data_IF_643123078634
#
_entry.id   IF_643123078634
#
_cell.length_a   1.000
_cell.length_b   1.000
_cell.length_c   1.000
_cell.angle_alpha   90.00
_cell.angle_beta   90.00
_cell.angle_gamma   90.00
#
_symmetry.space_group_name_H-M   'P 1'
#
loop_
_entity.id
_entity.type
_entity.pdbx_description
1 polymer ?
#
# COMPACT_ATOMS: atom_id res chain seq x y z
N UNK A 1 28.50 14.11 38.66
CA UNK A 1 28.89 13.25 37.30
C UNK A 1 27.70 12.64 37.31
N UNK A 2 26.69 13.13 36.66
CA UNK A 2 25.43 12.38 36.28
C UNK A 2 25.58 11.66 34.40
N UNK A 3 26.17 10.87 34.67
CA UNK A 3 25.56 10.37 32.78
C UNK A 3 25.59 8.90 33.03
N UNK A 4 24.12 8.43 32.93
CA UNK A 4 23.71 7.20 31.91
C UNK A 4 21.82 7.69 32.54
N UNK A 5 21.50 8.38 31.91
CA UNK A 5 19.86 8.28 31.49
C UNK A 5 19.42 7.81 30.21
N UNK A 6 20.49 8.12 29.21
CA UNK A 6 19.97 8.29 27.96
C UNK A 6 19.60 6.22 26.96
N UNK A 7 18.96 5.74 28.26
CA UNK A 7 19.03 4.22 27.28
C UNK A 7 16.91 3.93 27.40
N UNK A 8 16.07 4.73 27.81
CA UNK A 8 14.68 4.67 28.27
C UNK A 8 14.20 5.85 27.41
N UNK A 9 14.23 6.13 26.56
CA UNK A 9 13.75 6.42 25.16
C UNK A 9 14.02 4.79 24.67
N UNK A 10 13.09 3.98 25.36
CA UNK A 10 12.10 2.94 24.49
C UNK A 10 11.63 3.52 23.08
N UNK A 11 12.25 2.94 22.08
CA UNK A 11 11.92 2.96 20.81
C UNK A 11 10.33 2.44 20.93
N UNK A 12 9.61 3.48 20.79
CA UNK A 12 7.96 3.08 21.05
C UNK A 12 7.52 3.99 19.86
N UNK A 13 8.23 3.39 18.64
CA UNK A 13 7.53 3.84 17.03
C UNK A 13 6.73 2.42 16.99
N UNK A 14 5.90 2.23 17.80
CA UNK A 14 4.49 1.85 17.76
C UNK A 14 3.69 2.62 17.31
N UNK A 15 3.82 3.79 16.11
CA UNK A 15 2.78 4.50 15.86
C UNK A 15 2.04 3.54 15.31
N UNK A 16 0.64 3.82 16.27
CA UNK A 16 -0.74 3.04 16.11
C UNK A 16 -0.99 3.68 14.85
N UNK A 17 -0.96 2.79 13.67
CA UNK A 17 -1.51 3.17 12.43
C UNK A 17 -2.93 3.31 12.26
N UNK A 18 -3.31 4.48 12.50
CA UNK A 18 -4.54 4.96 12.61
C UNK A 18 -5.15 4.80 11.37
N UNK A 19 -5.82 3.09 11.35
CA UNK A 19 -6.93 3.53 10.07
C UNK A 19 -7.81 3.85 9.96
N UNK A 20 -7.65 4.80 8.58
CA UNK A 20 -8.41 5.79 8.00
C UNK A 20 -9.63 5.11 7.75
N UNK A 21 -9.92 4.19 7.65
CA UNK A 21 -11.14 3.55 6.60
C UNK A 21 -10.36 3.67 5.06
N UNK A 22 -9.85 4.43 5.03
CA UNK A 22 -9.54 4.61 3.37
C UNK A 22 -8.75 3.38 2.91
N UNK A 23 -9.45 3.26 1.30
CA UNK A 23 -8.89 1.95 0.70
C UNK A 23 -8.82 2.80 -0.46
N UNK A 24 -7.77 2.39 -1.49
CA UNK A 24 -6.83 2.82 -2.55
C UNK A 24 -7.17 1.35 -3.74
N UNK A 25 -6.89 1.89 -4.86
CA UNK A 25 -6.48 1.34 -6.53
C UNK A 25 -5.81 1.97 -7.18
N UNK A 26 -4.93 0.96 -7.69
CA UNK A 26 -3.96 1.49 -8.79
C UNK A 26 -3.94 1.18 -9.58
N UNK A 27 -3.94 2.20 -10.76
CA UNK A 27 -4.16 1.56 -12.16
C UNK A 27 -2.72 2.16 -12.73
N UNK A 28 -2.25 1.25 -13.48
CA UNK A 28 -0.77 1.32 -14.26
C UNK A 28 0.50 1.19 -13.08
N UNK A 29 0.23 0.72 -12.03
CA UNK A 29 0.91 0.31 -10.94
C UNK A 29 2.47 0.34 -10.53
N UNK A 30 3.12 0.17 -12.00
CA UNK A 30 4.40 -0.22 -11.99
C UNK A 30 4.69 -1.11 -10.78
N UNK A 31 5.96 -0.42 -10.03
CA UNK A 31 6.47 -0.36 -8.56
C UNK A 31 5.28 -0.67 -7.87
N UNK A 32 4.36 -0.14 -7.76
CA UNK A 32 3.53 0.49 -6.41
C UNK A 32 3.80 1.53 -5.54
N UNK A 33 4.23 2.79 -6.45
CA UNK A 33 4.65 4.02 -5.12
C UNK A 33 3.49 4.17 -4.57
N UNK A 34 2.36 4.09 -5.11
CA UNK A 34 1.47 5.16 -4.39
C UNK A 34 0.82 3.78 -3.02
N UNK A 35 0.35 2.30 -3.34
CA UNK A 35 0.24 1.87 -2.25
C UNK A 35 1.61 1.51 -1.59
N UNK A 36 2.94 2.02 -2.06
CA UNK A 36 3.71 2.21 -0.82
C UNK A 36 3.51 2.95 0.11
N UNK A 37 2.88 4.22 -0.51
CA UNK A 37 3.15 5.37 0.50
C UNK A 37 1.58 5.39 1.46
N UNK A 38 0.81 4.90 0.56
CA UNK A 38 -0.87 4.94 1.27
C UNK A 38 -0.59 4.24 2.96
N UNK A 39 -0.04 2.99 3.17
CA UNK A 39 -0.28 2.74 4.34
C UNK A 39 0.38 3.96 5.47
N UNK A 40 1.33 4.68 5.06
CA UNK A 40 1.60 5.61 5.96
C UNK A 40 0.70 7.18 6.54
N UNK A 41 -0.59 6.63 5.41
CA UNK A 41 -1.55 7.82 5.84
C UNK A 41 -2.76 6.81 6.53
N UNK A 42 -2.31 5.60 6.70
CA UNK A 42 -3.93 5.02 7.31
C UNK A 42 -4.39 4.49 6.25
N UNK A 43 -4.21 4.26 4.95
CA UNK A 43 -4.93 3.52 4.21
C UNK A 43 -4.80 2.96 3.35
N UNK A 44 -5.49 1.85 3.15
CA UNK A 44 -5.24 0.51 2.94
C UNK A 44 -5.11 0.33 0.85
N UNK A 45 -4.12 -0.26 0.74
CA UNK A 45 -4.05 -0.65 -0.35
C UNK A 45 -4.61 -2.21 -0.37
N UNK A 46 -5.77 -2.12 -1.74
CA UNK A 46 -6.77 -3.02 -1.82
C UNK A 46 -6.94 -4.01 -3.61
N UNK A 47 -6.13 -2.58 -4.29
CA UNK A 47 -6.07 -3.83 -5.62
C UNK A 47 -4.98 -3.00 -6.42
N UNK A 48 -4.52 -3.51 -7.66
CA UNK A 48 -3.93 -2.78 -8.60
C UNK A 48 -3.65 -3.87 -9.52
N UNK A 49 -3.38 -2.57 -10.83
CA UNK A 49 -3.67 -3.16 -12.30
C UNK A 49 -2.23 -2.73 -12.82
N UNK A 50 -1.64 -3.88 -13.54
CA UNK A 50 -0.21 -3.88 -13.52
C UNK A 50 -0.11 -4.98 -15.11
N UNK A 51 0.44 -4.91 -15.90
CA UNK A 51 0.56 -5.94 -16.59
C UNK A 51 2.12 -6.75 -16.80
N UNK A 52 3.44 -5.32 -16.55
CA UNK A 52 4.69 -5.92 -16.34
C UNK A 52 5.18 -7.12 -15.37
N UNK A 53 5.46 -7.89 -15.55
CA UNK A 53 5.54 -9.29 -14.27
C UNK A 53 6.74 -8.69 -13.42
N UNK A 54 7.68 -8.37 -13.93
CA UNK A 54 8.60 -7.54 -12.79
C UNK A 54 7.95 -6.85 -12.31
N UNK A 55 7.79 -5.20 -12.26
CA UNK A 55 7.08 -4.72 -11.26
C UNK A 55 5.60 -4.87 -10.46
N UNK A 56 4.63 -5.84 -10.89
CA UNK A 56 4.25 -6.80 -10.15
C UNK A 56 4.82 -7.51 -8.91
N UNK A 57 6.06 -8.35 -9.86
CA UNK A 57 6.38 -8.90 -8.75
C UNK A 57 6.95 -8.54 -7.60
N UNK A 58 7.37 -7.42 -7.56
CA UNK A 58 7.94 -6.23 -6.39
C UNK A 58 6.49 -6.15 -5.55
N UNK A 59 5.72 -5.90 -6.04
CA UNK A 59 4.48 -5.08 -5.44
C UNK A 59 3.96 -6.25 -4.67
N UNK A 60 3.47 -7.04 -5.36
CA UNK A 60 3.18 -8.61 -4.66
C UNK A 60 3.93 -9.16 -3.31
N UNK A 61 5.43 -9.17 -3.54
CA UNK A 61 6.57 -8.97 -2.15
C UNK A 61 5.75 -8.16 -1.12
N UNK A 62 5.60 -7.03 -1.61
CA UNK A 62 5.22 -5.78 -0.27
C UNK A 62 3.85 -5.87 0.08
N UNK A 63 2.97 -6.51 -0.75
CA UNK A 63 1.86 -6.53 -0.38
C UNK A 63 0.90 -7.93 -1.30
N UNK A 64 1.00 -9.04 -0.12
CA UNK A 64 0.86 -10.24 -0.39
C UNK A 64 -0.76 -10.46 -0.85
N UNK A 65 -1.49 -9.87 0.12
CA UNK A 65 -2.70 -9.52 0.21
C UNK A 65 -3.77 -8.96 -0.63
N UNK A 66 -2.86 -7.73 -1.39
CA UNK A 66 -3.16 -7.09 -2.59
C UNK A 66 -3.94 -7.77 -3.96
N UNK A 67 -5.11 -7.44 -4.20
CA UNK A 67 -5.35 -8.10 -5.35
C UNK A 67 -4.44 -7.61 -6.58
N UNK A 68 -3.85 -8.33 -7.23
CA UNK A 68 -3.38 -7.91 -8.60
C UNK A 68 -4.33 -8.15 -10.11
N UNK A 69 -4.41 -6.83 -10.48
CA UNK A 69 -5.59 -7.16 -11.46
C UNK A 69 -5.10 -7.92 -12.94
N UNK A 70 -3.88 -7.39 -13.07
CA UNK A 70 -3.16 -7.12 -14.57
C UNK A 70 -3.88 -6.61 -15.60
N UNK A 71 -4.31 -6.81 -16.43
CA UNK A 71 -4.50 -6.13 -17.86
C UNK A 71 -5.75 -5.39 -17.81
N UNK A 72 -5.90 -3.92 -17.17
CA UNK A 72 -7.20 -3.02 -17.03
C UNK A 72 -7.87 -3.25 -17.94
N UNK A 73 -7.99 -3.42 -19.46
CA UNK A 73 -8.82 -3.76 -20.39
C UNK A 73 -9.32 -4.79 -20.40
N UNK A 74 -9.61 -5.69 -19.43
CA UNK A 74 -10.23 -7.18 -19.13
C UNK A 74 -10.95 -6.95 -17.85
N UNK A 75 -10.63 -5.56 -17.08
CA UNK A 75 -11.08 -5.75 -15.58
C UNK A 75 -12.70 -5.30 -16.31
N UNK A 76 -13.46 -6.06 -15.33
CA UNK A 76 -14.76 -5.43 -15.06
C UNK A 76 -14.85 -4.44 -13.31
N UNK A 77 -14.84 -3.10 -13.60
CA UNK A 77 -14.97 -2.41 -12.79
C UNK A 77 -16.19 -2.72 -11.60
N UNK A 78 -17.30 -3.22 -12.03
CA UNK A 78 -18.21 -3.61 -11.00
C UNK A 78 -17.81 -4.78 -10.37
N UNK A 79 -16.72 -5.47 -10.48
CA UNK A 79 -16.34 -6.87 -10.05
C UNK A 79 -15.37 -6.86 -9.19
N UNK A 80 -14.70 -5.74 -9.15
CA UNK A 80 -13.60 -5.45 -8.37
C UNK A 80 -13.76 -5.01 -7.02
N UNK A 81 -13.52 -4.89 -5.58
CA UNK A 81 -14.06 -4.15 -4.89
C UNK A 81 -13.72 -2.53 -4.77
N UNK A 82 -14.71 -1.91 -3.94
CA UNK A 82 -14.93 -0.31 -3.83
C UNK A 82 -13.83 -0.17 -3.54
N UNK A 83 -13.54 1.20 -3.65
CA UNK A 83 -12.50 1.90 -3.28
C UNK A 83 -12.32 3.64 -3.40
N UNK A 84 -12.12 4.17 -2.28
CA UNK A 84 -12.64 5.52 -2.07
C UNK A 84 -11.34 6.74 -3.35
N UNK A 85 -10.20 6.01 -3.31
CA UNK A 85 -9.49 6.64 -3.92
C UNK A 85 -8.87 5.64 -5.27
N UNK A 86 -8.73 6.00 -6.34
CA UNK A 86 -8.17 5.81 -7.54
C UNK A 86 -7.14 6.22 -7.97
N UNK A 87 -5.46 6.15 -8.34
CA UNK A 87 -4.74 6.66 -8.74
C UNK A 87 -3.81 6.46 -10.63
N UNK A 88 -3.40 6.90 -10.91
CA UNK A 88 -2.50 6.50 -12.21
C UNK A 88 -1.93 6.99 -12.07
N UNK A 89 -0.17 6.28 -12.81
CA UNK A 89 1.20 6.30 -12.77
C UNK A 89 1.59 6.68 -14.07
#
# INVERSE_FOLDING_TARGET
>A
MAFLSVLSVKWKNTEEKHDTGLKIGSLFDGIGVFPLAAPRYGIIPTWASEIEKAPVSITKRHFPTMLHLGDITKIDGGEIPPVHIITLS
#
